data_IF_525164008633
#
_entry.id   IF_525164008633
#
_cell.length_a   1.000
_cell.length_b   1.000
_cell.length_c   1.000
_cell.angle_alpha   90.00
_cell.angle_beta   90.00
_cell.angle_gamma   90.00
#
_symmetry.space_group_name_H-M   'P 1'
#
loop_
_entity.id
_entity.type
_entity.pdbx_description
1 polymer ?
#
# COMPACT_ATOMS: atom_id res chain seq x y z
N UNK A 1 28.85 32.76 -50.02
CA UNK A 1 28.15 32.13 -48.95
C UNK A 1 29.37 31.30 -48.04
N UNK A 2 29.78 31.76 -47.13
CA UNK A 2 31.18 31.18 -46.15
C UNK A 2 30.43 29.63 -45.97
N UNK A 3 31.90 28.72 -46.10
CA UNK A 3 31.54 27.43 -45.97
C UNK A 3 31.59 27.04 -44.71
N UNK A 4 32.35 28.14 -43.67
CA UNK A 4 32.52 27.81 -42.41
C UNK A 4 31.06 28.29 -41.85
N UNK A 5 30.21 29.02 -41.86
CA UNK A 5 29.16 29.55 -41.20
C UNK A 5 28.04 28.17 -41.41
N UNK A 6 27.92 27.82 -42.86
CA UNK A 6 26.50 26.59 -42.96
C UNK A 6 27.29 25.31 -41.84
N UNK A 7 28.29 25.04 -41.87
CA UNK A 7 28.46 24.09 -40.75
C UNK A 7 28.27 24.25 -39.51
N UNK A 8 28.19 25.24 -38.81
CA UNK A 8 28.08 25.77 -37.02
C UNK A 8 26.05 26.10 -37.09
N UNK A 9 25.99 26.17 -38.50
CA UNK A 9 24.12 26.24 -38.26
C UNK A 9 23.69 24.46 -38.03
N UNK A 10 24.59 23.77 -38.78
CA UNK A 10 24.25 22.14 -39.08
C UNK A 10 24.51 21.14 -37.49
N UNK A 11 25.84 21.90 -37.26
CA UNK A 11 25.45 21.41 -35.83
C UNK A 11 25.01 21.74 -34.67
N UNK A 12 24.56 22.64 -35.27
CA UNK A 12 23.86 23.38 -33.85
C UNK A 12 22.20 22.93 -33.69
N UNK A 13 21.82 22.50 -34.52
CA UNK A 13 20.26 22.20 -34.53
C UNK A 13 20.39 20.80 -34.31
N UNK A 14 21.18 19.60 -35.07
CA UNK A 14 21.16 18.21 -34.14
C UNK A 14 21.38 17.82 -33.28
N UNK A 15 22.36 18.68 -32.18
CA UNK A 15 22.64 18.75 -30.93
C UNK A 15 21.09 19.19 -30.43
N UNK A 16 20.17 20.11 -30.22
CA UNK A 16 19.25 20.63 -29.51
C UNK A 16 17.98 19.84 -29.65
N UNK A 17 18.01 18.67 -31.14
CA UNK A 17 16.81 17.85 -31.66
C UNK A 17 17.25 15.99 -30.35
N UNK A 18 18.39 15.97 -30.48
CA UNK A 18 18.83 14.61 -29.29
C UNK A 18 18.89 15.47 -27.70
N UNK A 19 18.60 16.38 -27.58
CA UNK A 19 18.35 16.84 -26.22
C UNK A 19 16.73 16.40 -25.44
N UNK A 20 15.92 17.10 -26.72
CA UNK A 20 14.71 16.78 -26.54
C UNK A 20 13.73 15.34 -26.19
N UNK A 21 14.41 14.36 -26.27
CA UNK A 21 13.92 13.30 -26.48
C UNK A 21 14.34 12.73 -24.99
N UNK A 22 15.25 12.93 -24.13
CA UNK A 22 16.42 12.29 -23.24
C UNK A 22 15.10 12.85 -22.05
N UNK A 23 14.49 13.92 -22.22
CA UNK A 23 13.22 14.25 -21.07
C UNK A 23 11.95 13.78 -21.11
N UNK A 24 11.76 11.84 -21.71
CA UNK A 24 11.35 11.45 -21.15
C UNK A 24 11.59 11.22 -19.19
N UNK A 25 11.22 11.95 -18.45
CA UNK A 25 11.29 11.70 -16.79
C UNK A 25 10.06 11.53 -16.86
N UNK A 26 10.05 10.13 -16.87
CA UNK A 26 8.91 10.21 -15.91
C UNK A 26 8.99 10.24 -14.50
N UNK A 27 8.07 11.12 -13.98
CA UNK A 27 7.61 11.75 -12.89
C UNK A 27 7.54 10.62 -12.29
N UNK A 28 8.26 10.77 -10.95
CA UNK A 28 7.98 9.63 -10.17
C UNK A 28 6.82 10.14 -9.62
N UNK A 29 5.73 8.70 -9.37
CA UNK A 29 4.85 8.92 -9.15
C UNK A 29 5.03 9.56 -7.86
N UNK A 30 4.18 10.35 -7.36
CA UNK A 30 3.65 10.34 -5.81
C UNK A 30 4.32 9.26 -4.43
N UNK A 31 4.05 7.62 -4.94
CA UNK A 31 4.50 6.90 -4.61
C UNK A 31 6.15 6.25 -4.40
N UNK A 32 6.65 7.04 -5.18
CA UNK A 32 8.16 6.40 -5.38
C UNK A 32 9.32 7.82 -4.92
N UNK A 33 9.41 7.45 -3.73
CA UNK A 33 9.95 8.16 -3.15
C UNK A 33 11.66 7.31 -2.54
N UNK A 34 12.61 8.26 -2.68
CA UNK A 34 14.01 7.27 -2.62
C UNK A 34 14.36 6.36 -1.44
N UNK A 35 14.57 4.63 -1.64
CA UNK A 35 14.26 3.75 -1.36
C UNK A 35 15.32 3.49 0.08
N UNK A 36 16.56 4.61 0.43
CA UNK A 36 17.19 4.17 1.56
C UNK A 36 17.23 5.24 2.36
N UNK A 37 16.23 4.62 3.13
CA UNK A 37 16.13 5.62 4.60
C UNK A 37 17.11 4.43 5.16
N UNK A 38 17.84 4.73 6.17
CA UNK A 38 18.42 4.06 7.09
C UNK A 38 17.52 3.22 7.96
N UNK A 39 17.16 2.12 8.42
CA UNK A 39 16.12 1.31 9.09
C UNK A 39 16.80 1.35 10.41
N UNK A 40 15.56 1.98 11.36
CA UNK A 40 15.88 2.20 12.73
C UNK A 40 16.35 0.75 13.05
N UNK A 41 17.41 0.77 14.28
CA UNK A 41 17.90 -0.10 14.37
C UNK A 41 17.13 -1.08 16.25
N UNK A 42 16.07 -0.25 16.44
CA UNK A 42 15.08 -1.06 17.21
C UNK A 42 14.00 -1.13 16.62
N UNK A 43 13.41 -2.48 16.88
CA UNK A 43 11.78 -2.98 15.95
C UNK A 43 11.05 -2.16 16.73
N UNK A 44 10.39 -1.17 15.80
CA UNK A 44 9.14 -0.54 16.48
C UNK A 44 8.08 -1.54 16.96
N UNK A 45 7.28 -1.23 18.08
CA UNK A 45 6.19 -1.80 18.68
C UNK A 45 4.97 -2.03 17.43
N UNK A 46 4.45 -2.79 17.06
CA UNK A 46 3.77 -3.38 16.16
C UNK A 46 1.97 -2.99 16.69
N UNK A 47 1.71 -2.12 15.65
CA UNK A 47 0.86 -0.83 16.62
C UNK A 47 -0.85 -1.42 16.23
N UNK A 48 -0.65 -2.00 14.53
CA UNK A 48 -2.04 -2.68 14.06
C UNK A 48 -1.80 -3.89 13.48
N UNK A 49 -2.36 -4.86 13.86
CA UNK A 49 -2.42 -6.68 13.18
C UNK A 49 -3.35 -6.94 11.74
N UNK A 50 -2.83 -7.02 10.43
CA UNK A 50 -3.25 -7.24 9.58
C UNK A 50 -2.51 -8.51 8.70
N UNK A 51 -3.09 -8.72 7.82
CA UNK A 51 -2.85 -10.65 7.34
C UNK A 51 -1.38 -11.20 7.57
N UNK A 52 -0.46 -10.25 6.99
CA UNK A 52 1.05 -10.68 7.13
C UNK A 52 1.44 -10.35 8.36
N UNK A 53 1.26 -9.81 9.62
CA UNK A 53 1.50 -9.71 10.95
C UNK A 53 1.19 -11.01 11.65
N UNK A 54 -0.35 -11.21 11.14
CA UNK A 54 -0.91 -12.15 12.30
C UNK A 54 -2.03 -11.42 12.76
N UNK A 55 -2.82 -12.00 14.11
CA UNK A 55 -4.10 -11.50 14.77
C UNK A 55 -3.02 -11.02 16.03
N UNK A 56 -3.44 -10.44 16.76
CA UNK A 56 -3.09 -9.48 18.03
C UNK A 56 -4.21 -10.04 18.97
N UNK A 57 -3.88 -11.14 20.10
CA UNK A 57 -4.90 -11.75 21.12
C UNK A 57 -5.64 -10.49 21.67
N UNK A 58 -6.44 -10.64 21.75
CA UNK A 58 -7.91 -9.32 22.62
C UNK A 58 -7.90 -8.37 21.70
N UNK A 59 -7.98 -8.13 20.59
CA UNK A 59 -8.59 -7.47 19.36
C UNK A 59 -9.72 -7.83 19.13
N UNK A 60 -10.45 -6.87 18.39
CA UNK A 60 -11.58 -7.42 17.70
C UNK A 60 -11.37 -6.65 16.56
N UNK A 61 -12.50 -7.17 15.24
CA UNK A 61 -12.43 -6.32 14.26
C UNK A 61 -12.64 -4.78 14.06
N UNK A 62 -11.82 -4.40 13.08
CA UNK A 62 -11.84 -2.90 12.66
C UNK A 62 -13.68 -2.46 12.21
N UNK A 63 -14.29 -3.38 11.73
CA UNK A 63 -15.35 -3.26 11.32
C UNK A 63 -16.39 -2.93 12.58
N UNK A 64 -16.43 -3.53 13.42
CA UNK A 64 -16.82 -3.56 15.23
C UNK A 64 -16.19 -2.35 15.91
N UNK A 65 -15.64 -1.42 15.54
CA UNK A 65 -14.74 -0.69 16.34
C UNK A 65 -13.68 -0.93 17.04
N UNK A 66 -13.11 -2.40 16.32
CA UNK A 66 -11.90 -2.71 16.86
C UNK A 66 -10.49 -2.01 16.37
N UNK A 67 -9.32 -2.92 16.19
CA UNK A 67 -8.16 -2.18 15.71
C UNK A 67 -7.84 -3.68 14.56
N UNK A 68 -8.32 -4.94 14.66
CA UNK A 68 -7.95 -5.69 14.19
C UNK A 68 -8.59 -5.79 11.90
N UNK A 69 -7.15 -5.54 11.68
CA UNK A 69 -7.31 -5.10 9.95
C UNK A 69 -6.88 -6.70 9.70
N UNK A 70 -6.96 -8.13 9.57
CA UNK A 70 -6.47 -8.83 8.81
C UNK A 70 -7.56 -9.64 8.00
N UNK A 71 -7.28 -9.81 6.91
CA UNK A 71 -8.23 -10.55 6.35
C UNK A 71 -9.19 -11.83 6.48
N UNK A 72 -10.50 -11.49 6.22
CA UNK A 72 -10.90 -12.62 7.18
C UNK A 72 -11.13 -13.96 6.84
N UNK A 73 -10.56 -14.68 7.39
CA UNK A 73 -10.20 -16.75 7.14
C UNK A 73 -10.99 -17.09 8.31
N UNK A 74 -11.13 -18.60 8.00
CA UNK A 74 -11.83 -19.21 9.48
C UNK A 74 -11.02 -19.47 10.57
N UNK A 75 -9.67 -19.31 9.80
CA UNK A 75 -8.69 -19.29 11.45
C UNK A 75 -8.31 -17.91 12.23
N UNK A 76 -8.82 -16.58 11.73
CA UNK A 76 -9.12 -15.52 11.78
C UNK A 76 -9.98 -15.72 12.67
N UNK A 77 -11.06 -16.19 12.26
CA UNK A 77 -12.62 -16.05 13.38
C UNK A 77 -12.52 -17.11 14.36
N UNK A 78 -11.85 -18.20 14.44
CA UNK A 78 -11.51 -19.24 15.33
C UNK A 78 -10.91 -17.92 16.13
N UNK A 79 -9.70 -17.51 15.61
CA UNK A 79 -9.16 -16.73 16.71
C UNK A 79 -9.74 -15.81 17.89
N UNK A 80 -11.34 -15.07 16.95
CA UNK A 80 -12.22 -13.92 17.69
C UNK A 80 -13.08 -14.93 18.72
N UNK A 81 -13.01 -15.98 17.97
CA UNK A 81 -13.98 -16.81 18.96
C UNK A 81 -13.40 -16.90 20.34
N UNK A 82 -12.14 -17.28 19.97
CA UNK A 82 -10.91 -17.60 21.27
C UNK A 82 -10.57 -16.66 22.39
N UNK A 83 -10.63 -14.94 21.45
CA UNK A 83 -11.18 -13.98 22.46
C UNK A 83 -11.68 -13.27 22.90
N UNK A 84 -12.92 -14.40 23.14
CA UNK A 84 -14.53 -13.81 23.29
C UNK A 84 -15.32 -13.21 22.19
N UNK A 85 -14.77 -12.65 21.12
CA UNK A 85 -15.38 -11.77 19.82
C UNK A 85 -16.57 -12.75 19.23
N UNK A 86 -16.95 -11.99 18.30
CA UNK A 86 -17.94 -12.77 17.40
C UNK A 86 -18.65 -14.26 17.41
N UNK A 87 -18.70 -14.69 19.02
CA UNK A 87 -18.52 -16.02 19.51
C UNK A 87 -20.09 -16.59 18.13
N UNK A 88 -21.37 -15.79 17.93
CA UNK A 88 -22.35 -16.30 17.18
C UNK A 88 -22.03 -15.92 15.56
N UNK A 89 -21.01 -15.71 15.06
CA UNK A 89 -20.72 -15.78 13.68
C UNK A 89 -20.70 -16.92 12.80
N UNK A 90 -20.49 -16.70 11.78
CA UNK A 90 -19.37 -17.64 10.69
C UNK A 90 -19.29 -17.12 10.02
N UNK A 91 -18.16 -17.74 9.69
CA UNK A 91 -17.25 -16.62 8.09
C UNK A 91 -17.93 -15.84 6.58
N UNK A 92 -18.50 -16.98 6.49
CA UNK A 92 -19.72 -16.29 5.35
C UNK A 92 -20.62 -14.66 6.00
N UNK A 93 -21.01 -15.00 7.40
CA UNK A 93 -21.92 -13.35 7.68
C UNK A 93 -20.58 -12.87 8.31
N UNK A 94 -19.20 -12.80 8.46
CA UNK A 94 -18.33 -11.88 9.04
C UNK A 94 -17.65 -11.18 7.42
N UNK A 95 -18.01 -12.28 6.32
CA UNK A 95 -17.44 -11.64 5.02
C UNK A 95 -18.89 -10.54 4.65
N UNK A 96 -19.51 -10.84 4.26
CA UNK A 96 -20.97 -10.09 3.99
C UNK A 96 -20.77 -8.78 4.81
N UNK A 97 -20.35 -8.58 6.13
CA UNK A 97 -20.38 -7.55 6.54
C UNK A 97 -19.09 -6.30 6.18
N UNK A 98 -18.04 -6.64 5.99
CA UNK A 98 -17.40 -6.40 5.16
C UNK A 98 -17.55 -6.03 3.92
N UNK A 99 -18.28 -6.88 2.81
CA UNK A 99 -18.35 -6.26 1.70
C UNK A 99 -19.75 -5.40 1.62
N UNK A 100 -20.94 -5.57 2.73
CA UNK A 100 -21.75 -4.34 2.83
C UNK A 100 -21.08 -3.28 3.12
N UNK A 101 -19.84 -2.80 3.80
CA UNK A 101 -19.56 -1.40 3.89
C UNK A 101 -18.37 -1.41 2.78
N UNK A 102 -18.40 -1.81 1.67
CA UNK A 102 -17.69 -1.77 0.58
C UNK A 102 -16.22 -2.22 0.88
N UNK A 103 -15.84 -2.80 1.59
CA UNK A 103 -14.82 -3.16 2.13
C UNK A 103 -13.95 -4.15 0.96
N UNK A 104 -13.22 -3.90 0.37
CA UNK A 104 -12.63 -4.68 -0.61
C UNK A 104 -11.05 -5.56 -0.21
N UNK A 105 -11.53 -7.10 0.21
CA UNK A 105 -10.76 -7.98 0.90
C UNK A 105 -9.71 -8.43 0.25
N UNK A 106 -9.84 -8.92 -1.30
CA UNK A 106 -8.65 -9.14 -2.01
C UNK A 106 -8.64 -8.20 -3.56
N UNK A 107 -7.81 -7.92 -4.16
CA UNK A 107 -7.56 -7.45 -5.42
C UNK A 107 -7.91 -8.38 -6.41
N UNK A 108 -8.47 -8.49 -7.60
CA UNK A 108 -8.28 -9.66 -8.74
C UNK A 108 -6.86 -9.96 -8.74
N UNK A 109 -6.43 -10.86 -9.46
CA UNK A 109 -5.05 -11.68 -10.10
C UNK A 109 -4.00 -11.30 -8.97
N UNK A 110 -4.32 -11.40 -7.39
CA UNK A 110 -3.18 -11.66 -6.54
C UNK A 110 -2.68 -10.35 -6.48
N UNK A 111 -3.13 -8.58 -7.15
CA UNK A 111 -2.20 -7.92 -6.74
C UNK A 111 -1.96 -7.56 -5.34
N UNK A 112 -0.34 -7.27 -5.34
CA UNK A 112 0.28 -6.15 -4.13
C UNK A 112 -0.07 -5.15 -3.99
N UNK A 113 -0.55 -4.83 -2.37
CA UNK A 113 -1.33 -3.46 -2.62
C UNK A 113 0.12 -2.43 -2.33
N UNK A 114 1.16 -1.28 -2.91
CA UNK A 114 1.03 -0.25 -2.70
C UNK A 114 0.53 1.14 -2.58
N UNK A 115 -1.14 1.03 -2.26
CA UNK A 115 -1.66 2.16 -1.87
C UNK A 115 -2.34 2.77 -2.92
N UNK A 116 -2.03 2.26 -4.25
CA UNK A 116 -2.47 3.13 -5.64
C UNK A 116 -3.93 2.13 -6.24
N UNK A 117 -4.47 1.81 -5.34
CA UNK A 117 -6.02 0.97 -5.54
C UNK A 117 -7.37 1.76 -5.75
N UNK A 118 -7.65 1.62 -7.38
CA UNK A 118 -8.59 2.08 -7.51
C UNK A 118 -9.60 2.64 -6.08
N UNK A 119 -10.08 1.72 -5.57
CA UNK A 119 -10.84 1.64 -4.86
C UNK A 119 -10.64 2.24 -3.32
N UNK A 120 -9.38 3.22 -3.46
CA UNK A 120 -9.44 4.32 -1.97
C UNK A 120 -8.38 3.77 -1.33
N UNK A 121 -7.68 4.48 -0.52
CA UNK A 121 -6.39 3.86 0.36
C UNK A 121 -6.61 2.57 1.63
N UNK A 122 -5.61 2.21 1.83
CA UNK A 122 -5.84 0.75 3.07
C UNK A 122 -6.51 1.30 3.95
N UNK A 123 -7.57 0.60 4.44
CA UNK A 123 -7.94 0.74 5.68
C UNK A 123 -7.62 1.28 6.90
N UNK A 124 -6.25 1.45 7.35
CA UNK A 124 -5.37 1.80 8.43
C UNK A 124 -5.30 3.72 7.92
N UNK A 125 -5.22 3.62 6.66
CA UNK A 125 -5.37 4.80 6.00
C UNK A 125 -6.61 5.91 6.12
N UNK A 126 -7.88 4.79 6.69
CA UNK A 126 -9.11 5.29 6.47
C UNK A 126 -9.52 5.31 4.93
N UNK A 127 -9.15 3.91 4.55
CA UNK A 127 -9.66 4.02 2.73
C UNK A 127 -10.66 2.33 3.17
N UNK A 128 -10.73 1.98 1.86
CA UNK A 128 -11.55 0.87 1.92
C UNK A 128 -11.14 -1.09 1.53
N UNK A 129 -9.66 -0.72 1.56
CA UNK A 129 -8.70 -1.55 0.98
C UNK A 129 -8.77 -2.79 2.32
N UNK A 130 -8.29 -3.63 2.11
CA UNK A 130 -7.90 -4.65 3.04
C UNK A 130 -6.57 -5.75 2.65
N UNK A 131 -6.09 -5.82 1.35
CA UNK A 131 -4.91 -6.29 1.10
C UNK A 131 -3.76 -5.66 1.31
N UNK A 132 -3.13 -6.86 1.89
CA UNK A 132 -1.76 -6.73 3.17
C UNK A 132 -1.26 -5.53 1.76
N UNK A 133 0.01 -4.58 2.58
CA UNK A 133 1.15 -4.32 1.51
C UNK A 133 2.23 -5.34 1.78
N UNK A 134 2.89 -5.46 0.46
CA UNK A 134 4.34 -5.63 0.37
C UNK A 134 4.87 -5.67 1.44
N UNK A 135 5.47 -6.58 2.19
CA UNK A 135 6.59 -6.99 2.97
C UNK A 135 7.85 -5.87 2.53
N UNK A 136 8.64 -5.60 3.66
CA UNK A 136 9.59 -4.88 3.16
C UNK A 136 9.79 -3.45 2.27
N UNK A 137 8.55 -3.12 2.18
CA UNK A 137 8.15 -1.47 1.69
C UNK A 137 7.66 -0.52 2.75
N UNK A 138 7.89 0.51 2.16
CA UNK A 138 7.56 1.55 3.48
C UNK A 138 6.19 1.93 3.53
N UNK A 139 4.95 1.17 2.43
CA UNK A 139 3.84 1.26 3.05
C UNK A 139 3.94 -0.22 4.11
N UNK A 140 4.14 -0.82 3.90
CA UNK A 140 4.15 -2.48 4.86
C UNK A 140 4.35 -1.69 6.52
N UNK A 141 5.72 -0.91 6.65
CA UNK A 141 6.34 -0.37 7.75
C UNK A 141 5.20 0.61 8.29
N UNK A 142 4.69 1.40 7.11
CA UNK A 142 3.64 2.42 7.85
C UNK A 142 2.70 1.83 7.95
N UNK A 143 1.57 0.39 7.84
CA UNK A 143 0.96 -0.01 8.22
C UNK A 143 1.05 -0.67 9.50
N UNK A 144 2.35 -1.58 9.42
CA UNK A 144 2.73 -2.23 10.80
C UNK A 144 3.23 -1.33 11.86
N UNK A 145 3.73 -0.25 11.41
CA UNK A 145 3.67 0.43 12.97
C UNK A 145 2.98 1.62 12.84
N UNK A 146 1.70 1.72 12.42
CA UNK A 146 0.70 2.89 12.61
C UNK A 146 1.19 4.24 11.94
N UNK A 147 1.81 3.98 10.86
CA UNK A 147 2.58 5.92 11.14
C UNK A 147 1.93 6.31 9.50
N UNK A 148 1.20 7.57 9.25
CA UNK A 148 0.79 8.03 8.44
C UNK A 148 1.69 8.28 7.25
N UNK A 149 1.20 7.93 5.81
CA UNK A 149 2.47 8.30 5.20
C UNK A 149 2.75 10.41 4.96
N UNK A 150 3.62 10.61 5.06
CA UNK A 150 3.77 11.82 4.72
C UNK A 150 3.43 12.53 3.21
N UNK A 151 2.33 12.83 2.96
CA UNK A 151 2.00 13.78 1.49
C UNK A 151 2.58 14.79 0.82
#
# INVERSE_FOLDING_TARGET
MDRRKFLYVLSGTLASTLAGFISGCAKPTQYYFNPYVAKDLDSPELVHCFTAIGHKRGTQPFIFGGTCVCTPTKELLKAYHADGFLRNYNLRRLVAEYENRGIVLAHENGWQCNNQCKQGPHIVFGGKCMVSPTVATQNFENVATGKMPQV
#
